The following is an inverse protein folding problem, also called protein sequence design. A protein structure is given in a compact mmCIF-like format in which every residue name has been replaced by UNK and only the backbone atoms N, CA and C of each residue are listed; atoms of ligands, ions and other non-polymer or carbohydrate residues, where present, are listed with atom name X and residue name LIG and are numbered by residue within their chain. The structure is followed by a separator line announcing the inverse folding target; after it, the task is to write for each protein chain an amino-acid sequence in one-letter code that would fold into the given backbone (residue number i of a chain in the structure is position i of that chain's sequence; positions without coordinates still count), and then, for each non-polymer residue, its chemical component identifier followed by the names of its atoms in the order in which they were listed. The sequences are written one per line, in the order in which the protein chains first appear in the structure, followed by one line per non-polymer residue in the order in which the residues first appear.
data_IF_313709488137
#
_entry.id   IF_313709488137
#
_cell.length_a   1.000
_cell.length_b   1.000
_cell.length_c   1.000
_cell.angle_alpha   90.00
_cell.angle_beta   90.00
_cell.angle_gamma   90.00
#
_symmetry.space_group_name_H-M   'P 1'
#
loop_
_entity.id
_entity.type
_entity.pdbx_description
1 polymer ?
#
# COMPACT_ATOMS: atom_id res chain seq x y z
N UNK A 1 18.95 6.44 -2.17
CA UNK A 1 18.18 6.99 -1.00
C UNK A 1 18.05 6.01 0.19
N UNK A 2 18.69 6.21 1.07
CA UNK A 2 18.63 5.40 2.34
C UNK A 2 17.26 5.53 3.42
N UNK A 3 16.62 4.78 4.19
CA UNK A 3 15.74 4.59 5.00
C UNK A 3 16.31 4.92 5.89
N UNK A 4 15.95 6.14 7.29
CA UNK A 4 16.21 6.33 8.70
C UNK A 4 15.81 5.08 9.39
N UNK A 5 15.08 4.83 9.06
CA UNK A 5 14.65 3.66 10.11
C UNK A 5 15.02 2.63 10.39
N UNK A 6 15.39 1.57 8.64
CA UNK A 6 15.85 0.48 9.29
C UNK A 6 17.17 0.07 8.11
N UNK A 7 17.79 1.80 7.64
CA UNK A 7 19.17 1.30 6.70
C UNK A 7 19.18 0.80 5.34
N UNK A 8 17.70 0.39 4.61
CA UNK A 8 17.59 -0.11 3.54
C UNK A 8 17.74 1.84 2.40
N UNK A 9 18.22 1.24 1.35
CA UNK A 9 18.45 1.68 0.21
C UNK A 9 18.04 1.65 -1.03
N UNK A 10 17.66 2.76 -1.31
CA UNK A 10 16.40 2.87 -2.76
C UNK A 10 17.27 3.15 -3.77
N UNK A 11 17.10 2.95 -4.30
CA UNK A 11 17.63 3.62 -5.89
C UNK A 11 16.85 4.71 -6.12
N UNK A 12 15.59 4.77 -5.93
CA UNK A 12 14.91 5.93 -6.44
C UNK A 12 14.30 6.23 -5.35
N UNK A 13 13.70 7.71 -5.52
CA UNK A 13 13.26 8.50 -4.33
C UNK A 13 11.75 8.13 -4.02
N UNK A 14 11.06 7.98 -5.22
CA UNK A 14 9.37 7.43 -4.77
C UNK A 14 9.71 6.16 -4.16
N UNK A 15 10.62 5.70 -4.33
CA UNK A 15 10.56 3.86 -3.51
C UNK A 15 10.51 4.13 -2.09
N UNK A 16 11.36 4.67 -2.11
CA UNK A 16 12.47 5.57 -0.52
C UNK A 16 10.68 5.87 0.11
N UNK A 17 10.10 6.95 -0.25
CA UNK A 17 8.75 7.62 -0.06
C UNK A 17 8.06 6.43 0.21
N UNK A 18 7.67 5.35 -0.32
CA UNK A 18 6.34 4.44 -0.53
C UNK A 18 7.05 3.76 0.16
N UNK A 19 8.44 3.30 0.72
CA UNK A 19 8.77 2.55 1.23
C UNK A 19 8.22 2.96 3.24
N UNK A 20 8.87 4.81 3.35
CA UNK A 20 8.23 5.31 4.82
C UNK A 20 6.74 4.72 4.99
N UNK A 21 6.52 4.63 4.17
CA UNK A 21 4.83 3.97 4.52
C UNK A 21 4.34 3.70 5.49
N UNK A 22 5.42 2.29 5.28
CA UNK A 22 5.28 1.06 6.25
C UNK A 22 5.95 1.73 7.88
N UNK A 23 6.34 2.72 7.96
CA UNK A 23 6.86 2.79 9.10
C UNK A 23 6.12 3.67 9.85
N UNK A 24 5.56 4.49 9.27
CA UNK A 24 4.80 5.70 9.96
C UNK A 24 3.19 5.02 9.50
N UNK A 25 3.04 3.43 8.97
CA UNK A 25 1.60 3.17 8.74
C UNK A 25 0.66 4.02 8.07
N UNK A 26 0.80 4.74 7.26
CA UNK A 26 0.28 6.05 6.61
C UNK A 26 -0.17 4.83 5.56
N UNK A 27 -1.63 5.15 5.29
CA UNK A 27 -1.83 3.74 3.96
C UNK A 27 -3.20 4.65 3.66
N UNK A 28 -2.78 5.61 2.34
CA UNK A 28 -3.72 6.84 1.63
C UNK A 28 -4.82 5.85 0.79
N UNK A 29 -4.45 4.60 0.95
CA UNK A 29 -5.37 3.73 -0.04
C UNK A 29 -6.50 2.89 0.60
N UNK A 30 -7.77 3.34 1.07
CA UNK A 30 -8.51 2.49 1.15
C UNK A 30 -9.54 2.03 0.37
N UNK A 31 -10.06 0.72 0.75
CA UNK A 31 -10.95 0.47 0.17
C UNK A 31 -12.40 0.82 0.60
N UNK A 32 -13.03 0.86 -0.36
CA UNK A 32 -14.49 1.22 -0.21
C UNK A 32 -15.35 0.25 0.48
N UNK A 33 -15.05 -0.59 0.10
CA UNK A 33 -16.27 -1.89 0.67
C UNK A 33 -15.93 -1.86 2.27
N UNK A 34 -14.88 -2.39 2.03
CA UNK A 34 -14.33 -2.41 3.98
C UNK A 34 -13.74 -1.89 4.82
N UNK A 35 -13.46 -0.89 3.64
CA UNK A 35 -12.89 0.64 4.74
C UNK A 35 -10.93 -0.04 4.73
N UNK A 36 -10.51 -1.43 4.67
CA UNK A 36 -9.21 -1.88 4.99
C UNK A 36 -8.61 -0.67 4.06
N UNK A 37 -7.44 -0.30 4.46
CA UNK A 37 -6.11 0.66 4.34
C UNK A 37 -4.93 -0.44 3.32
N UNK A 38 -5.04 0.41 2.30
CA UNK A 38 -3.12 -0.07 1.96
C UNK A 38 -2.53 0.83 1.83
N UNK A 39 -1.13 0.43 1.83
CA UNK A 39 0.26 1.55 1.20
C UNK A 39 0.59 1.72 0.11
N UNK A 40 -0.28 0.79 -0.55
CA UNK A 40 0.01 1.00 -1.72
C UNK A 40 -1.27 0.94 -2.89
N UNK A 41 -1.32 1.27 -4.27
CA UNK A 41 -2.81 1.28 -4.83
C UNK A 41 -3.15 -0.37 -5.36
N UNK A 42 -2.28 -1.23 -6.04
CA UNK A 42 -1.92 -2.33 -6.57
C UNK A 42 -1.96 -3.15 -5.55
N UNK A 43 -1.96 -3.07 -3.94
CA UNK A 43 -1.95 -4.39 -3.07
C UNK A 43 -3.84 -3.62 -2.57
N UNK A 44 -4.32 -2.61 -2.48
CA UNK A 44 -5.64 -2.17 -2.83
C UNK A 44 -6.38 -2.77 -3.83
N UNK A 45 -5.95 -3.03 -4.82
CA UNK A 45 -6.37 -3.42 -6.12
C UNK A 45 -6.43 -4.35 -6.38
N UNK A 46 -5.47 -5.69 -6.10
CA UNK A 46 -5.99 -6.88 -5.57
C UNK A 46 -6.81 -7.93 -4.66
N UNK A 47 -7.12 -6.63 -3.49
CA UNK A 47 -8.01 -6.76 -2.26
C UNK A 47 -9.24 -6.54 -3.33
N UNK A 48 -9.30 -5.80 -3.89
CA UNK A 48 -10.66 -5.32 -4.34
C UNK A 48 -11.38 -6.40 -5.17
N UNK A 49 -10.79 -7.18 -6.08
CA UNK A 49 -10.58 -8.29 -6.73
C UNK A 49 -11.66 -9.48 -6.09
N UNK A 50 -10.89 -9.36 -4.55
CA UNK A 50 -11.71 -10.35 -3.23
C UNK A 50 -13.07 -10.09 -3.13
N UNK A 51 -13.36 -8.26 -3.19
CA UNK A 51 -15.53 -8.29 -2.74
C UNK A 51 -15.49 -8.89 -4.64
N UNK A 52 -15.04 -8.78 -6.23
CA UNK A 52 -15.54 -9.00 -7.34
C UNK A 52 -16.11 -10.38 -6.91
N UNK A 53 -15.42 -11.11 -6.36
CA UNK A 53 -15.52 -12.81 -6.35
C UNK A 53 -17.12 -13.23 -5.66
N UNK A 54 -17.53 -11.97 -5.01
CA UNK A 54 -18.52 -12.09 -4.26
C UNK A 54 -19.51 -11.49 -5.07
N UNK A 55 -19.57 -11.03 -6.40
CA UNK A 55 -20.25 -10.48 -7.61
C UNK A 55 -20.84 -10.99 -8.75
N UNK A 56 -20.20 -12.70 -8.27
CA UNK A 56 -20.96 -12.97 -9.49
C UNK A 56 -22.90 -13.53 -9.30
N UNK A 57 -23.64 -11.87 -9.44
CA UNK A 57 -25.17 -12.34 -9.99
C UNK A 57 -25.34 -12.29 -11.74
#
# INVERSE_FOLDING_TARGET
FPCEHCQRVFTRKYDLERHQRLHTGYKPYKCVHCHKGFTRVDARQRHYRSHDCQNSI
#
